data_IF_373129302207
#
_entry.id   IF_373129302207
#
_cell.length_a   1.000
_cell.length_b   1.000
_cell.length_c   1.000
_cell.angle_alpha   90.00
_cell.angle_beta   90.00
_cell.angle_gamma   90.00
#
_symmetry.space_group_name_H-M   'P 1'
#
loop_
_entity.id
_entity.type
_entity.pdbx_description
1 polymer ?
#
# COMPACT_ATOMS: atom_id res chain seq x y z
N UNK A 1 78.80 12.09 -2.50
CA UNK A 1 77.86 11.04 -2.20
C UNK A 1 76.68 10.28 -3.42
N UNK A 2 77.01 10.21 -4.52
CA UNK A 2 76.52 9.80 -5.87
C UNK A 2 76.88 8.47 -5.96
N UNK A 3 76.53 7.10 -6.03
CA UNK A 3 76.94 5.59 -6.74
C UNK A 3 76.85 4.76 -5.44
N UNK A 4 75.88 4.83 -4.35
CA UNK A 4 75.42 3.47 -3.96
C UNK A 4 74.51 3.11 -4.79
N UNK A 5 74.92 1.76 -5.40
CA UNK A 5 74.49 0.45 -5.95
C UNK A 5 72.66 0.62 -5.64
N UNK A 6 71.81 1.32 -5.97
CA UNK A 6 70.23 0.70 -6.15
C UNK A 6 69.59 -0.64 -5.37
N UNK A 7 70.48 -1.64 -5.83
CA UNK A 7 70.43 -3.04 -5.83
C UNK A 7 70.65 -3.26 -4.30
N UNK A 8 71.88 -2.78 -4.03
CA UNK A 8 72.21 -3.00 -2.92
C UNK A 8 71.65 -1.88 -1.44
N UNK A 9 71.12 -0.48 -1.87
CA UNK A 9 70.34 0.50 -1.02
C UNK A 9 68.73 -0.32 -0.68
N UNK A 10 67.83 -1.30 -1.90
CA UNK A 10 66.87 -2.07 -1.61
C UNK A 10 66.99 -3.53 -0.98
N UNK A 11 67.99 -3.95 -0.62
CA UNK A 11 68.98 -5.15 -0.17
C UNK A 11 69.03 -4.88 1.59
N UNK A 12 69.38 -3.24 1.90
CA UNK A 12 69.50 -2.46 3.01
C UNK A 12 68.05 -2.36 3.56
N UNK A 13 67.20 -2.15 2.78
CA UNK A 13 66.09 -1.69 3.25
C UNK A 13 65.06 -2.86 3.21
N UNK A 14 65.11 -4.12 2.74
CA UNK A 14 64.44 -5.29 3.14
C UNK A 14 64.90 -5.98 4.09
N UNK A 15 66.40 -5.36 4.70
CA UNK A 15 67.18 -6.21 6.04
C UNK A 15 66.76 -5.21 7.37
N UNK A 16 65.92 -4.01 6.95
CA UNK A 16 65.75 -3.20 8.24
C UNK A 16 64.86 -3.79 9.11
N UNK A 17 64.67 -4.15 10.70
CA UNK A 17 63.54 -4.58 11.36
C UNK A 17 62.61 -4.23 11.16
N UNK A 18 61.37 -5.02 10.81
CA UNK A 18 59.95 -4.36 10.46
C UNK A 18 59.42 -3.52 8.97
N UNK A 19 60.47 -3.85 8.26
CA UNK A 19 59.87 -3.05 6.85
C UNK A 19 59.22 -4.58 6.12
N UNK A 20 58.97 -5.47 5.94
CA UNK A 20 57.82 -6.70 5.81
C UNK A 20 56.99 -6.56 6.90
N UNK A 21 56.74 -6.33 7.96
CA UNK A 21 55.57 -6.45 9.07
C UNK A 21 54.07 -5.61 8.51
N UNK A 22 53.32 -6.33 7.35
CA UNK A 22 52.16 -5.97 7.44
C UNK A 22 51.46 -5.89 9.02
N UNK A 23 51.33 -4.73 9.64
CA UNK A 23 50.94 -5.32 10.81
C UNK A 23 48.94 -5.24 10.57
N UNK A 24 48.31 -6.48 10.62
CA UNK A 24 47.25 -6.18 10.81
C UNK A 24 46.41 -5.52 11.84
N UNK A 25 45.66 -4.87 11.46
CA UNK A 25 44.95 -4.30 12.67
C UNK A 25 43.62 -5.09 12.54
N UNK A 26 43.94 -6.13 14.07
CA UNK A 26 42.77 -6.72 14.28
C UNK A 26 42.16 -5.89 15.23
N UNK A 27 40.79 -6.36 15.30
CA UNK A 27 39.36 -5.72 16.06
C UNK A 27 39.71 -6.57 17.49
N UNK A 28 40.23 -5.80 18.40
CA UNK A 28 40.26 -5.99 20.09
C UNK A 28 38.82 -6.24 20.32
N UNK A 29 38.93 -6.72 21.45
CA UNK A 29 37.72 -7.22 22.03
C UNK A 29 36.84 -5.91 22.75
N UNK A 30 37.71 -4.99 22.87
CA UNK A 30 36.68 -3.61 23.04
C UNK A 30 36.24 -2.73 21.80
N UNK A 31 37.08 -2.81 20.95
CA UNK A 31 36.43 -2.47 19.25
C UNK A 31 35.46 -2.90 19.04
N UNK A 32 34.66 -4.66 19.42
CA UNK A 32 33.98 -5.13 19.19
C UNK A 32 32.27 -4.92 20.33
N UNK A 33 33.04 -4.55 21.41
CA UNK A 33 32.08 -4.35 22.36
C UNK A 33 30.90 -2.69 21.38
N UNK A 34 32.12 -2.08 21.41
CA UNK A 34 31.41 -0.92 20.63
C UNK A 34 30.57 -0.75 19.49
N UNK A 35 31.05 -1.75 18.60
CA UNK A 35 30.97 -1.84 17.16
C UNK A 35 29.40 -2.51 17.41
N UNK A 36 28.94 -3.51 18.65
CA UNK A 36 27.81 -4.29 18.89
C UNK A 36 27.11 -3.43 19.34
N UNK A 37 27.96 -2.65 20.36
CA UNK A 37 26.29 -1.41 20.95
C UNK A 37 25.58 -0.17 19.90
N UNK A 38 26.70 0.35 19.29
CA UNK A 38 25.97 0.89 17.97
C UNK A 38 25.07 0.14 17.27
N UNK A 39 25.20 -1.35 17.27
CA UNK A 39 24.25 -2.67 16.17
C UNK A 39 23.38 -2.38 16.92
N UNK A 40 23.01 -2.94 18.20
CA UNK A 40 21.75 -2.88 19.28
C UNK A 40 21.40 -1.26 19.33
N UNK A 41 21.52 -0.42 18.92
CA UNK A 41 20.98 0.94 19.22
C UNK A 41 20.23 1.15 17.87
N UNK A 42 21.00 1.12 16.85
CA UNK A 42 20.59 1.06 15.80
C UNK A 42 19.69 -0.06 15.20
N UNK A 43 19.51 -1.18 15.52
CA UNK A 43 17.98 -1.87 15.70
C UNK A 43 16.99 -1.21 16.70
N UNK A 44 16.95 -1.15 17.90
CA UNK A 44 16.25 -0.28 18.41
C UNK A 44 15.83 0.89 17.99
N UNK A 45 16.30 1.64 17.15
CA UNK A 45 15.70 2.87 16.54
C UNK A 45 14.64 2.38 15.80
N UNK A 46 15.51 1.34 14.35
CA UNK A 46 14.33 0.58 13.86
C UNK A 46 13.22 0.14 13.84
N UNK A 47 13.55 -0.40 15.02
CA UNK A 47 12.09 -1.42 15.54
C UNK A 47 10.94 0.24 16.54
N UNK A 48 11.41 1.32 16.69
CA UNK A 48 10.81 2.67 17.22
C UNK A 48 9.78 3.12 15.99
N UNK A 49 11.08 3.39 15.37
CA UNK A 49 10.87 3.68 13.74
C UNK A 49 9.74 2.94 13.11
N UNK A 50 9.37 2.22 12.85
CA UNK A 50 8.85 0.85 12.07
C UNK A 50 7.16 0.94 13.02
N UNK A 51 7.63 1.04 14.22
CA UNK A 51 6.51 1.06 15.62
C UNK A 51 5.28 2.45 15.35
N UNK A 52 6.32 3.59 15.06
CA UNK A 52 5.38 5.12 14.84
C UNK A 52 4.75 4.74 13.70
N UNK A 53 5.80 4.63 12.58
CA UNK A 53 5.19 4.35 11.08
C UNK A 53 3.87 3.48 11.33
N UNK A 54 3.84 2.20 11.86
CA UNK A 54 2.58 1.61 11.45
C UNK A 54 1.18 2.18 12.34
N UNK A 55 1.66 2.91 13.61
CA UNK A 55 0.78 3.54 13.93
C UNK A 55 -0.23 4.97 13.23
N UNK A 56 0.67 5.37 12.52
CA UNK A 56 0.30 6.62 11.61
C UNK A 56 -0.15 5.91 10.17
N UNK A 57 0.14 4.59 9.93
CA UNK A 57 -0.24 4.06 9.14
C UNK A 57 -1.69 3.37 9.19
N UNK A 58 -2.17 2.51 10.40
CA UNK A 58 -3.29 2.21 10.53
C UNK A 58 -4.36 3.69 10.94
N UNK A 59 -3.70 4.80 11.67
CA UNK A 59 -5.10 6.01 11.84
C UNK A 59 -5.09 6.62 10.53
N UNK A 60 -4.54 6.29 9.88
CA UNK A 60 -4.85 7.03 7.76
C UNK A 60 -5.48 5.58 7.34
N UNK A 61 -5.12 4.63 7.33
CA UNK A 61 -6.57 3.48 6.83
C UNK A 61 -7.79 3.90 7.42
N UNK A 62 -7.64 3.59 8.67
CA UNK A 62 -8.84 3.78 9.55
C UNK A 62 -9.52 4.88 8.86
N UNK A 63 -9.54 6.35 8.81
CA UNK A 63 -9.80 7.37 8.07
C UNK A 63 -10.58 7.08 6.87
N UNK A 64 -9.24 6.67 6.17
CA UNK A 64 -9.97 6.24 4.25
C UNK A 64 -10.92 5.21 4.38
N UNK A 65 -11.09 4.25 5.20
CA UNK A 65 -12.12 3.40 5.25
C UNK A 65 -13.22 4.54 5.62
N UNK A 66 -13.09 4.50 6.59
CA UNK A 66 -14.12 5.56 7.27
C UNK A 66 -14.95 6.57 5.97
N UNK A 67 -14.22 7.30 5.65
CA UNK A 67 -14.42 7.93 4.06
C UNK A 67 -15.25 7.51 3.21
N UNK A 68 -14.51 5.92 2.75
CA UNK A 68 -15.29 5.42 1.96
C UNK A 68 -16.94 4.56 1.82
N UNK A 69 -16.90 4.38 3.29
CA UNK A 69 -18.31 3.73 3.81
C UNK A 69 -18.94 5.20 3.87
N UNK A 70 -18.51 6.55 3.94
CA UNK A 70 -19.81 7.30 4.40
C UNK A 70 -19.75 8.01 2.79
N UNK A 71 -18.99 8.14 1.57
CA UNK A 71 -19.24 8.33 0.45
C UNK A 71 -20.15 7.46 -0.07
N UNK A 72 -20.03 6.14 -0.26
CA UNK A 72 -21.02 4.81 -0.44
C UNK A 72 -22.67 4.84 0.33
N UNK A 73 -22.41 5.78 1.68
CA UNK A 73 -23.71 5.86 1.72
C UNK A 73 -24.35 6.99 1.28
N UNK A 74 -23.91 8.12 1.20
CA UNK A 74 -24.19 9.60 0.32
C UNK A 74 -24.26 9.09 -0.87
N UNK A 75 -23.51 8.52 -1.91
CA UNK A 75 -23.91 7.63 -3.23
C UNK A 75 -25.49 7.36 -3.05
N UNK A 76 -25.90 6.52 -2.01
CA UNK A 76 -27.30 5.84 -2.57
C UNK A 76 -28.02 6.84 -2.02
N UNK A 77 -28.15 7.59 -1.10
CA UNK A 77 -29.18 8.45 -0.93
C UNK A 77 -29.48 8.90 -2.33
N UNK A 78 -28.59 9.40 -3.41
CA UNK A 78 -29.01 9.86 -4.79
C UNK A 78 -29.73 8.63 -5.34
N UNK A 79 -29.92 7.68 -5.76
CA UNK A 79 -30.19 6.51 -6.38
C UNK A 79 -31.90 6.67 -6.97
N UNK A 80 -32.46 6.71 -5.51
CA UNK A 80 -33.77 6.76 -6.08
C UNK A 80 -34.04 8.00 -6.77
N UNK A 81 -33.79 9.29 -7.21
CA UNK A 81 -33.64 9.84 -7.69
C UNK A 81 -32.99 10.24 -8.86
N UNK A 82 -32.12 9.18 -9.26
CA UNK A 82 -31.74 8.93 -10.42
C UNK A 82 -32.24 7.89 -11.36
N UNK A 83 -32.98 7.13 -10.37
CA UNK A 83 -33.73 6.13 -10.94
C UNK A 83 -34.88 6.83 -11.69
N UNK A 84 -35.85 7.75 -10.65
CA UNK A 84 -36.71 8.70 -11.21
C UNK A 84 -36.51 9.34 -12.54
N UNK A 85 -34.95 10.19 -12.60
CA UNK A 85 -34.72 10.94 -13.60
C UNK A 85 -34.23 10.28 -15.02
N UNK A 86 -34.34 8.50 -15.02
CA UNK A 86 -33.93 7.95 -16.04
C UNK A 86 -35.04 7.78 -16.51
N UNK A 87 -36.16 6.97 -15.69
CA UNK A 87 -37.87 6.80 -16.26
C UNK A 87 -37.67 8.04 -16.90
N UNK A 88 -37.94 9.13 -16.61
CA UNK A 88 -38.54 10.40 -17.29
C UNK A 88 -37.75 10.70 -18.32
N UNK A 89 -36.80 10.69 -18.66
CA UNK A 89 -35.96 10.95 -19.61
C UNK A 89 -36.15 9.94 -20.70
N UNK A 90 -36.06 8.78 -20.62
CA UNK A 90 -36.94 7.72 -21.23
C UNK A 90 -38.29 7.55 -21.52
N UNK A 91 -39.28 8.24 -20.73
CA UNK A 91 -40.46 8.43 -21.17
C UNK A 91 -40.69 9.34 -22.03
N UNK A 92 -39.78 10.83 -21.90
CA UNK A 92 -39.42 12.13 -22.83
C UNK A 92 -39.48 11.36 -24.51
N UNK A 93 -38.09 10.66 -24.35
CA UNK A 93 -37.62 10.37 -25.47
C UNK A 93 -38.49 9.44 -26.02
N UNK A 94 -38.79 8.95 -25.95
CA UNK A 94 -40.16 7.85 -26.19
C UNK A 94 -41.50 9.04 -26.95
N UNK A 95 -41.73 9.33 -25.92
CA UNK A 95 -42.72 10.49 -26.47
C UNK A 95 -42.67 11.08 -27.83
N UNK A 96 -41.56 11.78 -28.05
CA UNK A 96 -40.75 12.59 -29.05
C UNK A 96 -40.84 12.31 -30.30
N UNK A 97 -40.18 10.65 -30.13
CA UNK A 97 -40.82 9.56 -31.07
C UNK A 97 -41.99 9.96 -32.34
N UNK A 98 -43.01 9.99 -31.02
CA UNK A 98 -44.34 9.82 -32.07
C UNK A 98 -45.08 8.73 -32.59
N UNK A 99 -43.81 7.47 -32.60
CA UNK A 99 -44.30 6.17 -33.04
C UNK A 99 -45.39 5.74 -32.07
N UNK A 100 -46.01 4.05 -31.94
CA UNK A 100 -46.82 3.80 -31.01
C UNK A 100 -45.95 2.87 -30.65
N UNK A 101 -45.59 2.37 -29.30
CA UNK A 101 -44.91 1.79 -28.52
C UNK A 101 -45.16 0.98 -27.87
N UNK A 102 -45.07 -0.21 -27.79
CA UNK A 102 -45.55 -1.13 -27.14
C UNK A 102 -45.01 -1.33 -25.56
N UNK A 103 -46.10 -0.92 -24.76
CA UNK A 103 -45.42 -0.46 -23.38
C UNK A 103 -45.45 -1.95 -22.76
N UNK A 104 -45.84 -2.98 -23.12
CA UNK A 104 -45.58 -4.36 -22.75
C UNK A 104 -43.90 -3.69 -22.69
N UNK A 105 -43.61 -3.99 -23.97
CA UNK A 105 -42.38 -4.09 -23.87
C UNK A 105 -41.30 -3.17 -23.38
N UNK A 106 -41.91 -1.90 -23.30
CA UNK A 106 -41.02 -0.85 -22.88
C UNK A 106 -40.95 -0.92 -21.37
N UNK A 107 -42.09 -1.58 -20.36
CA UNK A 107 -41.96 -1.46 -19.17
C UNK A 107 -41.12 -2.88 -18.85
N UNK A 108 -40.61 -3.68 -20.05
CA UNK A 108 -39.64 -4.66 -19.48
C UNK A 108 -38.32 -4.23 -19.98
N UNK A 109 -37.93 -3.56 -20.92
CA UNK A 109 -36.75 -3.41 -20.80
C UNK A 109 -36.39 -1.37 -19.97
N UNK A 110 -37.26 -1.35 -19.27
CA UNK A 110 -37.04 0.16 -18.54
C UNK A 110 -36.52 -1.77 -17.12
N UNK A 111 -36.99 -2.16 -16.71
CA UNK A 111 -36.82 -3.17 -15.70
C UNK A 111 -35.13 -3.89 -16.08
N UNK A 112 -35.37 -4.27 -17.05
CA UNK A 112 -33.60 -4.38 -17.57
C UNK A 112 -32.55 -3.73 -17.40
N UNK A 113 -33.08 -2.63 -17.89
CA UNK A 113 -31.98 -1.21 -17.71
C UNK A 113 -32.10 -0.86 -16.18
N UNK A 114 -33.00 -0.61 -15.02
CA UNK A 114 -33.10 -0.35 -13.49
C UNK A 114 -31.95 -1.58 -13.23
N UNK A 115 -32.36 -2.96 -13.81
CA UNK A 115 -31.50 -4.14 -12.70
C UNK A 115 -30.00 -4.17 -13.31
N UNK A 116 -30.08 -3.29 -14.78
CA UNK A 116 -28.45 -3.10 -15.02
C UNK A 116 -27.76 -1.95 -14.07
N UNK A 117 -28.57 -1.25 -13.54
CA UNK A 117 -28.07 0.48 -13.08
C UNK A 117 -28.00 -0.22 -11.31
N UNK A 118 -28.55 -1.11 -11.04
CA UNK A 118 -28.59 -1.15 -9.48
C UNK A 118 -27.10 -1.49 -8.99
N UNK A 119 -26.82 -0.79 -7.73
CA UNK A 119 -25.51 -1.00 -7.27
C UNK A 119 -25.26 -1.53 -6.27
N UNK A 120 -26.69 -2.55 -5.29
CA UNK A 120 -27.09 -2.90 -4.19
C UNK A 120 -25.82 -3.95 -4.06
N UNK A 121 -25.68 -4.78 -4.96
CA UNK A 121 -25.02 -5.85 -4.56
C UNK A 121 -23.16 -5.34 -4.37
N UNK A 122 -22.96 -4.72 -5.45
CA UNK A 122 -21.14 -3.70 -5.12
C UNK A 122 -21.24 -3.42 -3.93
N UNK A 123 -22.29 -2.29 -3.09
CA UNK A 123 -22.75 -1.86 -2.01
C UNK A 123 -22.18 -3.25 -1.01
N UNK A 124 -22.75 -4.42 -1.40
CA UNK A 124 -23.08 -5.28 0.21
C UNK A 124 -21.13 -6.10 -0.30
N UNK A 125 -21.03 -5.44 -1.31
CA UNK A 125 -19.32 -6.49 -1.72
C UNK A 125 -18.45 -5.29 -1.18
N UNK A 126 -18.26 -4.18 -1.40
CA UNK A 126 -17.76 -3.46 -0.85
C UNK A 126 -17.32 -3.39 0.69
N UNK A 127 -18.86 -3.35 1.62
CA UNK A 127 -19.07 -3.14 2.79
C UNK A 127 -18.30 -4.51 3.50
N UNK A 128 -18.78 -5.55 2.60
CA UNK A 128 -17.52 -6.57 3.62
C UNK A 128 -16.36 -7.08 3.06
N UNK A 129 -15.82 -6.00 1.91
CA UNK A 129 -14.52 -6.01 1.87
C UNK A 129 -13.82 -5.09 2.86
N UNK A 130 -14.46 -3.52 3.16
CA UNK A 130 -14.21 -2.67 4.38
C UNK A 130 -14.24 -3.16 5.40
N UNK A 131 -15.15 -4.17 5.69
CA UNK A 131 -15.24 -4.51 7.45
C UNK A 131 -13.91 -5.51 7.06
N UNK A 132 -13.74 -6.57 6.58
CA UNK A 132 -12.63 -7.57 6.36
C UNK A 132 -11.12 -6.87 6.50
N UNK A 133 -10.60 -5.54 6.26
CA UNK A 133 -10.10 -4.85 6.54
C UNK A 133 -9.78 -4.20 7.48
N UNK A 134 -10.71 -4.07 8.39
CA UNK A 134 -10.27 -3.66 9.70
C UNK A 134 -10.51 -4.49 10.61
N UNK A 135 -10.79 -5.65 10.63
CA UNK A 135 -10.58 -6.28 10.86
C UNK A 135 -9.06 -7.36 11.03
N UNK A 136 -8.89 -7.44 9.62
CA UNK A 136 -6.94 -7.99 8.96
C UNK A 136 -6.22 -6.90 9.84
N UNK A 137 -6.65 -5.36 9.84
CA UNK A 137 -5.87 -4.73 10.57
C UNK A 137 -5.82 -4.68 12.14
N UNK A 138 -6.38 -4.77 12.64
CA UNK A 138 -6.45 -5.29 14.07
C UNK A 138 -6.01 -6.75 14.52
N UNK A 139 -5.42 -7.40 13.77
CA UNK A 139 -5.13 -9.40 13.89
C UNK A 139 -3.48 -9.01 14.31
N UNK A 140 -3.33 -10.34 15.11
CA UNK A 140 -1.57 -9.67 15.56
C UNK A 140 -0.55 -10.27 14.97
N UNK A 141 -1.30 -10.73 13.00
CA UNK A 141 0.06 -11.23 12.29
C UNK A 141 0.44 -9.84 11.49
N UNK A 142 1.38 -10.06 10.98
CA UNK A 142 1.81 -9.38 9.68
C UNK A 142 1.31 -9.75 8.67
N UNK A 143 0.05 -9.40 8.22
CA UNK A 143 -0.79 -8.99 6.85
C UNK A 143 -0.79 -8.27 5.76
N UNK A 144 0.40 -7.82 5.79
CA UNK A 144 0.94 -6.51 4.61
C UNK A 144 0.18 -7.13 3.30
N UNK A 145 0.48 -8.11 2.97
CA UNK A 145 -0.12 -9.04 1.63
C UNK A 145 -1.34 -9.16 1.72
N UNK A 146 -1.60 -9.59 2.29
CA UNK A 146 -3.69 -9.59 2.43
C UNK A 146 -4.06 -8.75 2.72
N UNK A 147 -3.90 -7.47 3.15
CA UNK A 147 -4.67 -6.22 3.36
C UNK A 147 -4.38 -5.60 1.40
N UNK A 148 -3.24 -5.53 1.48
CA UNK A 148 -2.93 -5.46 0.05
C UNK A 148 -4.09 -6.21 -0.99
N UNK A 149 -4.25 -6.84 -1.09
CA UNK A 149 -5.51 -8.48 -1.50
C UNK A 149 -6.72 -7.81 -1.49
N UNK A 150 -7.13 -7.45 -0.27
CA UNK A 150 -8.89 -6.75 -0.15
C UNK A 150 -8.31 -5.06 -0.68
N UNK A 151 -7.58 -4.34 -0.30
CA UNK A 151 -7.22 -3.45 -1.36
C UNK A 151 -7.91 -3.27 -2.72
N UNK A 152 -7.12 -4.37 -3.44
CA UNK A 152 -7.67 -4.66 -4.71
C UNK A 152 -9.28 -4.84 -4.86
N UNK A 153 -9.72 -6.03 -3.98
CA UNK A 153 -11.18 -6.23 -4.14
C UNK A 153 -11.82 -5.24 -3.92
N UNK A 154 -11.86 -4.03 -2.68
CA UNK A 154 -12.22 -2.68 -2.93
C UNK A 154 -11.88 -1.90 -4.07
N UNK A 155 -11.38 -1.72 -4.82
CA UNK A 155 -11.35 -0.95 -5.88
C UNK A 155 -11.82 -1.43 -7.09
N UNK A 156 -12.30 -3.20 -6.86
CA UNK A 156 -12.81 -3.73 -8.20
C UNK A 156 -14.53 -3.21 -7.95
N UNK A 157 -14.77 -3.11 -6.98
CA UNK A 157 -15.95 -2.81 -6.72
C UNK A 157 -16.38 -0.94 -6.91
#
# INVERSE_FOLDING_TARGET
YADADETELMKMAIRMPDTMKIERDEIDENDWVQIQTVIEEALQNILNFRKDEGMSLEKEFQLRIGNIRQYMTEALALDPERVQAIKDRLQTAISELKVNVDENRFEQELIYYLEKLDITEEKVRLTNHLDYFLETINGTEANGRKLGFITQEMGRE
#
